data_IF_332172301097
#
_entry.id   IF_332172301097
#
_cell.length_a   1.000
_cell.length_b   1.000
_cell.length_c   1.000
_cell.angle_alpha   90.00
_cell.angle_beta   90.00
_cell.angle_gamma   90.00
#
_symmetry.space_group_name_H-M   'P 1'
#
loop_
_entity.id
_entity.type
_entity.pdbx_description
1 polymer ?
#
# COMPACT_ATOMS: atom_id res chain seq x y z
N UNK A 1 -42.21 5.70 26.65
CA UNK A 1 -41.21 5.06 26.14
C UNK A 1 -41.05 4.89 24.38
N UNK A 2 -40.19 6.13 24.20
CA UNK A 2 -40.22 6.45 22.51
C UNK A 2 -39.47 5.39 21.69
N UNK A 3 -39.86 4.72 20.61
CA UNK A 3 -39.28 3.69 19.58
C UNK A 3 -38.43 4.43 18.61
N UNK A 4 -37.56 5.64 18.94
CA UNK A 4 -36.55 5.95 18.03
C UNK A 4 -35.67 5.76 17.49
N UNK A 5 -34.93 3.88 17.75
CA UNK A 5 -33.58 4.23 17.19
C UNK A 5 -33.57 3.57 16.20
N UNK A 6 -34.34 3.14 15.49
CA UNK A 6 -34.50 2.27 13.81
C UNK A 6 -34.32 3.33 12.65
N UNK A 7 -35.18 4.52 12.96
CA UNK A 7 -35.55 5.75 11.95
C UNK A 7 -34.22 6.45 12.32
N UNK A 8 -33.72 6.73 13.56
CA UNK A 8 -32.35 7.99 13.46
C UNK A 8 -31.12 6.71 13.32
N UNK A 9 -31.65 5.96 13.39
CA UNK A 9 -30.25 4.50 11.98
C UNK A 9 -30.43 4.85 11.21
N UNK A 10 -31.39 4.68 10.32
CA UNK A 10 -31.46 4.29 9.48
C UNK A 10 -31.04 5.57 8.19
N UNK A 11 -31.36 6.58 8.93
CA UNK A 11 -30.87 8.35 9.08
C UNK A 11 -29.67 8.65 8.61
N UNK A 12 -28.75 8.35 9.71
CA UNK A 12 -27.47 7.84 10.22
C UNK A 12 -26.63 6.69 8.89
N UNK A 13 -26.92 6.18 8.62
CA UNK A 13 -26.69 5.33 7.39
C UNK A 13 -26.76 5.96 6.00
N UNK A 14 -27.98 6.77 5.32
CA UNK A 14 -28.20 7.31 4.36
C UNK A 14 -27.21 8.79 4.65
N UNK A 15 -26.98 9.20 5.41
CA UNK A 15 -26.47 10.53 5.65
C UNK A 15 -24.18 10.10 5.76
N UNK A 16 -23.93 9.08 6.06
CA UNK A 16 -23.05 8.85 6.11
C UNK A 16 -22.04 8.51 4.53
N UNK A 17 -21.02 9.46 4.37
CA UNK A 17 -20.54 9.40 3.26
C UNK A 17 -20.12 7.93 3.18
N UNK A 18 -20.59 7.64 2.05
CA UNK A 18 -19.83 6.33 1.19
C UNK A 18 -18.73 5.71 1.31
N UNK A 19 -18.38 4.95 1.55
CA UNK A 19 -17.35 4.54 1.77
C UNK A 19 -15.83 4.26 0.42
N UNK A 20 -15.92 5.60 -0.24
CA UNK A 20 -15.56 5.55 -1.91
C UNK A 20 -14.21 4.82 -1.90
N UNK A 21 -13.87 4.84 -2.79
CA UNK A 21 -12.45 4.37 -3.03
C UNK A 21 -11.66 5.22 -3.22
N UNK A 22 -10.67 5.38 -1.82
CA UNK A 22 -9.92 6.92 -1.76
C UNK A 22 -9.39 7.28 -0.52
N UNK A 23 -10.61 6.60 0.57
CA UNK A 23 -10.14 6.68 1.86
C UNK A 23 -8.50 6.59 2.51
N UNK A 24 -8.11 7.24 2.97
CA UNK A 24 -6.54 6.86 3.74
C UNK A 24 -6.57 5.84 4.70
N UNK A 25 -7.71 4.84 4.91
CA UNK A 25 -7.67 3.64 5.37
C UNK A 25 -7.03 2.45 4.55
N UNK A 26 -8.20 2.79 3.01
CA UNK A 26 -8.05 2.03 2.26
C UNK A 26 -6.88 1.99 1.26
N UNK A 27 -6.12 2.76 1.25
CA UNK A 27 -4.49 3.52 0.81
C UNK A 27 -3.83 2.30 1.66
N UNK A 28 -4.18 2.39 2.91
CA UNK A 28 -2.96 1.60 4.01
C UNK A 28 -3.53 0.21 3.56
N UNK A 29 -4.62 -0.13 3.06
CA UNK A 29 -4.69 -1.78 3.34
C UNK A 29 -4.38 -1.90 1.77
N UNK A 30 -4.14 -0.87 0.63
CA UNK A 30 -3.58 -1.77 -0.66
C UNK A 30 -2.33 -1.54 -0.18
N UNK A 31 -1.55 -0.60 0.36
CA UNK A 31 -0.09 -0.97 0.91
C UNK A 31 0.52 -2.37 1.43
N UNK A 32 -0.59 -2.93 2.39
CA UNK A 32 -0.51 -4.24 3.48
C UNK A 32 -0.78 -5.48 1.92
N UNK A 33 -1.37 -5.20 1.10
CA UNK A 33 -1.72 -6.06 -0.04
C UNK A 33 -0.34 -6.36 -1.09
N UNK A 34 -0.59 -4.99 -1.85
CA UNK A 34 0.80 -4.41 -2.78
C UNK A 34 1.85 -4.01 -2.54
N UNK A 35 3.01 -4.55 -2.22
CA UNK A 35 4.44 -3.91 -2.18
C UNK A 35 4.66 -2.74 -2.94
N UNK A 36 5.63 -1.88 -2.39
CA UNK A 36 5.62 -0.32 -2.73
C UNK A 36 6.29 -0.27 -4.00
N UNK A 37 5.52 0.71 -4.94
CA UNK A 37 6.06 1.23 -5.97
C UNK A 37 8.07 0.97 -6.22
N UNK A 38 8.70 0.39 -7.28
CA UNK A 38 9.76 0.39 -7.19
C UNK A 38 10.29 2.24 -7.92
N UNK A 39 10.72 2.71 -7.11
CA UNK A 39 11.47 4.24 -7.72
C UNK A 39 12.79 4.15 -8.76
N UNK A 40 12.80 3.05 -9.34
CA UNK A 40 13.86 2.82 -10.25
C UNK A 40 14.06 2.92 -11.49
N UNK A 41 15.06 3.19 -12.54
CA UNK A 41 14.59 3.30 -14.11
C UNK A 41 13.64 1.33 -14.05
N UNK A 42 13.26 0.88 -14.91
CA UNK A 42 12.59 -0.17 -15.31
C UNK A 42 14.04 -1.38 -15.48
N UNK A 43 14.23 -1.97 -13.99
CA UNK A 43 15.01 -3.03 -13.83
C UNK A 43 14.72 -4.52 -14.98
N UNK A 44 15.44 -5.03 -15.13
CA UNK A 44 15.33 -6.68 -15.78
C UNK A 44 14.55 -7.08 -15.10
N UNK A 45 13.45 -7.58 -15.45
CA UNK A 45 12.36 -8.28 -15.15
C UNK A 45 12.88 -9.83 -14.40
N UNK A 46 13.77 -9.92 -14.42
CA UNK A 46 14.61 -11.68 -13.91
C UNK A 46 13.82 -12.10 -12.30
N UNK A 47 14.08 -11.17 -11.63
CA UNK A 47 14.20 -11.43 -9.80
C UNK A 47 12.58 -11.08 -8.94
N UNK A 48 11.95 -12.59 -9.45
CA UNK A 48 10.66 -12.18 -8.44
C UNK A 48 10.90 -12.56 -6.87
N UNK A 49 9.79 -11.64 -6.21
CA UNK A 49 10.16 -11.92 -5.11
C UNK A 49 8.37 -11.87 -4.48
N UNK A 50 8.41 -12.56 -3.18
CA UNK A 50 7.50 -12.54 -2.35
C UNK A 50 7.32 -11.81 -0.76
N UNK A 51 8.53 -12.21 -0.27
CA UNK A 51 8.68 -11.42 0.68
C UNK A 51 10.10 -10.39 0.52
N UNK A 52 10.56 -9.74 1.64
CA UNK A 52 12.04 -8.73 1.72
C UNK A 52 12.71 -9.77 1.65
N UNK A 53 13.13 -11.18 2.63
CA UNK A 53 13.83 -11.53 2.87
C UNK A 53 14.22 -12.62 1.47
N UNK A 54 13.53 -12.92 0.76
CA UNK A 54 13.69 -13.41 -0.79
C UNK A 54 15.28 -12.49 -1.58
N UNK A 55 14.74 -11.49 -1.46
CA UNK A 55 16.08 -10.47 -2.24
C UNK A 55 17.22 -10.36 -1.29
N UNK A 56 18.74 -11.21 -2.17
CA UNK A 56 19.65 -10.84 -2.35
C UNK A 56 20.28 -9.29 -1.06
N UNK A 57 20.71 -9.04 -0.34
CA UNK A 57 21.50 -8.33 0.27
C UNK A 57 21.50 -6.86 -0.48
N UNK A 58 21.14 -5.84 -0.04
CA UNK A 58 21.13 -4.56 -0.82
C UNK A 58 20.43 -4.14 -1.64
N UNK A 59 18.89 -5.77 -1.95
CA UNK A 59 17.52 -5.15 -2.86
C UNK A 59 16.58 -5.05 -1.89
N UNK A 60 15.80 -4.90 -2.33
CA UNK A 60 13.93 -4.48 -1.81
C UNK A 60 13.57 -5.22 -2.73
N UNK A 61 12.06 -5.83 -2.21
CA UNK A 61 11.25 -6.52 -2.50
C UNK A 61 9.68 -5.45 -2.92
N UNK A 62 9.80 -5.02 -4.31
CA UNK A 62 8.92 -3.39 -4.46
C UNK A 62 7.72 -4.45 -6.03
N UNK A 63 6.86 -3.29 -6.25
CA UNK A 63 6.07 -3.49 -7.45
C UNK A 63 7.03 -2.94 -8.44
N UNK A 64 6.58 -3.60 -9.45
CA UNK A 64 7.20 -2.67 -11.25
C UNK A 64 6.12 -3.42 -12.20
N UNK A 65 6.43 -2.84 -13.27
CA UNK A 65 5.45 -2.99 -14.29
C UNK A 65 5.60 -4.48 -14.74
N UNK A 66 6.87 -5.09 -14.48
CA UNK A 66 6.59 -6.96 -14.63
C UNK A 66 5.77 -7.73 -13.44
N UNK A 67 5.47 -7.11 -12.24
CA UNK A 67 5.30 -7.57 -11.09
C UNK A 67 6.05 -7.53 -9.78
N UNK A 68 5.99 -7.93 -8.91
CA UNK A 68 6.77 -7.95 -7.49
C UNK A 68 8.21 -8.98 -8.14
N UNK A 69 9.35 -7.74 -8.29
CA UNK A 69 10.74 -7.97 -8.32
C UNK A 69 11.66 -7.46 -6.62
N UNK A 70 12.63 -8.09 -7.08
CA UNK A 70 14.18 -7.56 -6.03
C UNK A 70 14.68 -6.61 -6.89
N UNK A 71 14.63 -5.02 -6.14
CA UNK A 71 15.49 -4.58 -6.85
C UNK A 71 16.48 -3.31 -6.31
N UNK A 72 17.11 -2.56 -6.77
CA UNK A 72 18.00 -0.89 -5.86
C UNK A 72 17.20 -0.18 -5.27
N UNK A 73 16.55 0.07 -3.94
CA UNK A 73 15.68 1.03 -3.56
C UNK A 73 16.53 2.32 -3.34
N UNK A 74 16.70 2.89 -4.16
CA UNK A 74 17.06 4.65 -3.96
C UNK A 74 16.74 5.18 -2.18
N UNK A 75 15.75 5.12 -1.92
CA UNK A 75 15.07 5.02 -0.80
C UNK A 75 16.29 5.12 0.48
N UNK A 76 16.76 3.79 0.72
CA UNK A 76 17.47 3.83 1.62
C UNK A 76 18.46 4.74 1.46
N UNK A 77 19.46 4.94 0.24
CA UNK A 77 20.44 5.59 0.13
C UNK A 77 20.06 7.61 0.72
N UNK A 78 19.16 8.07 0.88
CA UNK A 78 18.51 9.32 1.30
C UNK A 78 17.97 8.74 2.71
N UNK A 79 17.97 8.10 3.34
CA UNK A 79 17.26 7.84 4.88
C UNK A 79 18.81 7.63 5.41
N UNK A 80 19.79 7.33 5.07
CA UNK A 80 21.33 7.28 5.60
C UNK A 80 22.38 8.27 5.49
N UNK A 81 21.72 8.98 4.39
CA UNK A 81 22.11 10.65 4.36
C UNK A 81 21.47 11.75 5.32
N UNK A 82 20.62 11.19 6.23
CA UNK A 82 20.01 12.57 6.83
C UNK A 82 21.54 12.56 8.64
N UNK A 83 22.02 13.54 8.29
CA UNK A 83 23.15 13.66 9.63
C UNK A 83 22.59 13.84 11.02
#
# INVERSE_FOLDING_TARGET
MKPVPLLQLLLSILLAPQLVPGSPKQHLIKYILEPPPCRVAPGNCTMFCTEQEDCPTGLQCCSAFCGIICTVNTQDTRKKKSP
#
